data_IF_492229258701
#
_entry.id   IF_492229258701
#
_cell.length_a   1.000
_cell.length_b   1.000
_cell.length_c   1.000
_cell.angle_alpha   90.00
_cell.angle_beta   90.00
_cell.angle_gamma   90.00
#
_symmetry.space_group_name_H-M   'P 1'
#
loop_
_entity.id
_entity.type
_entity.pdbx_description
1 polymer ?
#
# COMPACT_ATOMS: atom_id res chain seq x y z
N UNK A 1 16.21 -2.82 -13.80
CA UNK A 1 16.62 -3.35 -13.16
C UNK A 1 17.08 -3.58 -13.08
N UNK A 2 16.45 -3.91 -13.34
CA UNK A 2 17.15 -4.25 -12.79
C UNK A 2 17.61 -4.27 -12.82
N UNK A 3 17.33 -4.82 -13.21
CA UNK A 3 17.89 -5.27 -12.61
C UNK A 3 18.06 -5.39 -12.71
N UNK A 4 17.88 -6.18 -12.92
CA UNK A 4 18.48 -6.67 -12.35
C UNK A 4 18.47 -6.77 -12.59
N UNK A 5 18.33 -7.14 -12.95
CA UNK A 5 18.82 -7.68 -12.64
C UNK A 5 19.69 -7.88 -12.90
N UNK A 6 19.15 -7.93 -12.58
CA UNK A 6 19.72 -8.43 -13.00
C UNK A 6 19.57 -8.49 -12.62
N UNK A 7 20.05 -9.01 -12.43
CA UNK A 7 20.17 -9.34 -12.54
C UNK A 7 20.22 -9.35 -12.45
N UNK A 8 19.58 -10.07 -12.22
CA UNK A 8 19.94 -10.62 -11.85
C UNK A 8 20.17 -10.63 -11.84
N UNK A 9 20.17 -11.47 -11.84
CA UNK A 9 20.54 -11.86 -12.00
C UNK A 9 19.92 -11.86 -11.62
N UNK A 10 19.98 -12.73 -11.26
CA UNK A 10 19.62 -13.34 -10.37
C UNK A 10 19.59 -14.03 -10.68
N UNK A 11 19.87 -14.09 -10.65
CA UNK A 11 19.55 -15.10 -10.15
C UNK A 11 19.41 -15.18 -10.04
N UNK A 12 18.76 -16.03 -9.60
CA UNK A 12 18.29 -15.92 -9.33
C UNK A 12 17.59 -16.52 -9.17
N UNK A 13 17.40 -16.13 -9.63
CA UNK A 13 16.14 -16.38 -9.40
C UNK A 13 15.51 -16.10 -9.72
N UNK A 14 15.23 -16.73 -10.13
CA UNK A 14 14.56 -16.20 -9.95
C UNK A 14 13.79 -16.18 -10.71
N UNK A 15 13.76 -15.79 -11.11
CA UNK A 15 13.20 -15.09 -10.90
C UNK A 15 11.69 -14.24 -11.65
N UNK A 16 11.73 -13.22 -12.52
CA UNK A 16 10.51 -13.27 -12.62
C UNK A 16 10.47 -12.14 -13.20
N UNK A 17 9.70 -11.45 -14.40
CA UNK A 17 9.13 -10.51 -15.25
C UNK A 17 8.91 -9.50 -14.60
N UNK A 18 9.39 -8.21 -13.71
CA UNK A 18 8.89 -7.52 -13.12
C UNK A 18 9.47 -7.40 -11.87
N UNK A 19 10.22 -8.29 -11.70
CA UNK A 19 10.54 -8.78 -9.77
C UNK A 19 11.61 -7.37 -9.98
N UNK A 20 11.54 -6.69 -8.75
CA UNK A 20 12.31 -5.60 -8.58
C UNK A 20 13.77 -6.79 -7.71
N UNK A 21 13.01 -7.87 -6.71
CA UNK A 21 13.75 -8.04 -5.69
C UNK A 21 14.05 -7.78 -4.64
N UNK A 22 13.09 -6.67 -4.59
CA UNK A 22 12.84 -5.83 -3.11
C UNK A 22 11.41 -6.73 -2.33
N UNK A 23 11.61 -7.22 -1.43
CA UNK A 23 10.73 -7.60 -0.69
C UNK A 23 9.40 -6.96 -0.25
N UNK A 24 8.28 -7.54 -0.81
CA UNK A 24 7.20 -6.25 -0.85
C UNK A 24 6.70 -6.02 0.29
N UNK A 25 6.90 -6.70 1.43
CA UNK A 25 7.10 -6.12 3.21
C UNK A 25 7.77 -5.01 2.94
N UNK A 26 9.14 -4.61 2.56
CA UNK A 26 9.87 -3.75 2.69
C UNK A 26 9.45 -2.23 1.76
N UNK A 27 8.87 -3.08 0.65
CA UNK A 27 8.42 -2.00 -0.29
C UNK A 27 7.48 -1.69 0.09
N UNK A 28 6.46 -2.22 1.04
CA UNK A 28 5.43 -1.33 1.56
C UNK A 28 5.49 -0.60 2.97
N UNK A 29 6.56 -0.50 3.35
CA UNK A 29 7.33 0.05 4.71
C UNK A 29 7.16 -0.29 6.18
N UNK A 30 6.91 -1.58 5.77
CA UNK A 30 6.72 -2.29 7.23
C UNK A 30 7.82 -2.67 7.79
N UNK A 31 8.03 -1.73 9.06
CA UNK A 31 8.49 -1.75 10.29
C UNK A 31 8.70 -3.03 11.50
N UNK A 32 9.01 -2.72 12.24
CA UNK A 32 9.46 -3.53 13.15
C UNK A 32 8.22 -2.88 14.65
N UNK A 33 7.20 -3.70 14.80
CA UNK A 33 6.02 -3.30 15.41
C UNK A 33 5.27 -2.31 14.62
N UNK A 34 5.22 -2.10 13.60
CA UNK A 34 3.80 -2.31 12.82
C UNK A 34 2.67 -2.58 13.27
N UNK A 35 1.79 -1.40 13.04
CA UNK A 35 0.42 -2.12 13.08
C UNK A 35 -0.36 -1.89 11.86
N UNK A 36 -0.70 -3.66 11.26
CA UNK A 36 -1.02 -3.09 9.81
C UNK A 36 -2.90 -3.53 9.31
N UNK A 37 -3.13 -2.88 8.98
CA UNK A 37 -4.84 -3.14 8.39
C UNK A 37 -4.93 -3.59 6.91
N UNK A 38 -5.39 -4.96 6.76
CA UNK A 38 -5.39 -5.34 4.79
C UNK A 38 -7.02 -5.33 5.64
N UNK A 39 -7.52 -4.39 3.70
CA UNK A 39 -8.90 -4.19 3.90
C UNK A 39 -9.02 -4.67 2.47
N UNK A 40 -10.29 -5.40 2.09
CA UNK A 40 -10.83 -6.14 1.41
C UNK A 40 -9.21 -6.84 0.25
N UNK A 41 -8.39 -7.82 1.09
CA UNK A 41 -7.47 -7.93 0.62
C UNK A 41 -8.18 -9.56 -0.13
N UNK A 42 -7.75 -9.81 -1.31
CA UNK A 42 -7.68 -11.27 -2.08
C UNK A 42 -7.41 -12.26 -1.19
N UNK A 43 -8.18 -13.19 -0.82
CA UNK A 43 -8.07 -14.14 -0.09
C UNK A 43 -6.50 -14.96 -0.13
N UNK A 44 -6.14 -14.75 -1.53
CA UNK A 44 -4.94 -15.61 -1.51
C UNK A 44 -3.76 -14.70 -1.27
N UNK A 45 -3.90 -13.57 -0.94
CA UNK A 45 -3.25 -12.44 -0.82
C UNK A 45 -2.42 -12.56 0.84
N UNK A 46 -0.90 -12.94 1.18
CA UNK A 46 -0.42 -12.61 2.01
C UNK A 46 0.76 -11.87 1.94
N UNK A 47 2.02 -11.85 3.52
CA UNK A 47 2.86 -11.36 3.03
C UNK A 47 3.56 -12.42 3.52
N UNK A 48 4.95 -12.53 2.50
CA UNK A 48 5.87 -13.97 2.97
C UNK A 48 6.14 -14.28 4.27
N UNK A 49 5.93 -14.46 5.41
CA UNK A 49 6.03 -14.53 6.91
C UNK A 49 7.75 -14.28 7.11
N UNK A 50 8.90 -14.77 6.22
CA UNK A 50 10.14 -14.51 7.08
C UNK A 50 10.29 -13.25 6.31
N UNK A 51 9.87 -12.41 5.64
CA UNK A 51 9.93 -11.46 5.07
C UNK A 51 9.36 -10.11 6.49
N UNK A 52 8.89 -10.46 7.09
CA UNK A 52 7.96 -9.43 8.14
C UNK A 52 9.30 -9.28 9.22
N UNK A 53 9.19 -8.02 9.68
CA UNK A 53 9.97 -7.95 10.93
C UNK A 53 9.16 -8.21 12.24
N UNK A 54 9.96 -8.28 12.98
CA UNK A 54 9.08 -8.80 14.79
C UNK A 54 8.63 -7.47 15.16
N UNK A 55 7.35 -8.33 15.51
CA UNK A 55 6.07 -7.94 16.37
C UNK A 55 5.18 -6.85 15.56
N UNK A 56 5.19 -7.19 14.21
CA UNK A 56 4.35 -6.72 12.91
C UNK A 56 2.56 -7.47 13.70
N UNK A 57 1.96 -6.35 13.48
CA UNK A 57 0.62 -6.74 14.21
C UNK A 57 -0.38 -6.66 13.03
N UNK A 58 -0.95 -7.00 12.54
CA UNK A 58 -2.60 -7.22 11.54
C UNK A 58 -3.49 -7.05 12.00
N UNK A 59 -3.75 -6.37 12.43
CA UNK A 59 -5.27 -5.52 12.97
C UNK A 59 -6.34 -5.23 11.80
N UNK A 60 -7.65 -4.93 12.59
CA UNK A 60 -8.93 -4.67 11.46
C UNK A 60 -9.12 -3.85 11.73
N UNK A 61 -9.62 -2.82 11.28
CA UNK A 61 -10.66 -1.52 11.54
C UNK A 61 -12.17 -2.30 12.39
N UNK A 62 -12.35 -0.99 13.25
CA UNK A 62 -12.30 0.01 13.83
C UNK A 62 -11.08 0.69 14.13
N UNK A 63 -9.93 -0.29 14.36
CA UNK A 63 -8.39 -0.07 14.97
C UNK A 63 -7.97 1.07 14.58
N UNK A 64 -7.30 2.13 15.63
CA UNK A 64 -6.78 3.07 15.82
C UNK A 64 -5.63 3.25 15.64
N UNK A 65 -4.65 4.22 15.31
CA UNK A 65 -3.84 4.17 15.56
C UNK A 65 -2.66 2.83 14.64
N UNK A 66 -2.80 2.91 13.60
CA UNK A 66 -2.61 2.05 12.24
C UNK A 66 -1.35 3.03 11.84
N UNK A 67 -0.53 1.91 11.48
CA UNK A 67 0.62 2.86 10.98
C UNK A 67 0.83 2.41 9.28
N UNK A 68 0.20 1.35 8.84
CA UNK A 68 -0.09 1.10 7.34
C UNK A 68 -1.21 0.55 7.05
N UNK A 69 -1.98 1.13 6.55
CA UNK A 69 -3.45 0.75 5.83
C UNK A 69 -2.84 0.35 4.21
N UNK A 70 -3.36 -0.86 4.24
CA UNK A 70 -3.23 -1.64 2.57
C UNK A 70 -4.67 -1.70 2.16
N UNK A 71 -5.45 -1.13 1.26
CA UNK A 71 -7.05 -1.43 0.90
C UNK A 71 -6.79 -1.35 -0.91
N UNK A 72 -7.38 -2.61 -0.63
CA UNK A 72 -7.84 -2.67 -1.39
C UNK A 72 -9.04 -2.38 -2.68
N UNK A 73 -9.16 -2.23 -3.68
CA UNK A 73 -10.28 -1.38 -4.18
C UNK A 73 -10.15 -1.43 -5.93
N UNK A 74 -11.72 -2.14 -5.96
CA UNK A 74 -11.43 -2.09 -7.56
C UNK A 74 -12.35 -0.78 -8.38
N UNK A 75 -13.10 -0.05 -7.28
CA UNK A 75 -14.12 0.62 -7.82
C UNK A 75 -13.94 2.32 -7.36
N UNK A 76 -14.24 3.29 -8.45
CA UNK A 76 -14.13 4.79 -7.80
C UNK A 76 -14.89 4.94 -6.36
N UNK A 77 -15.99 4.44 -7.00
CA UNK A 77 -17.19 4.90 -5.67
C UNK A 77 -16.79 4.27 -4.08
N UNK A 78 -16.51 3.34 -4.38
CA UNK A 78 -15.55 2.09 -2.84
C UNK A 78 -14.81 3.16 -2.63
N UNK A 79 -13.80 3.33 -3.23
CA UNK A 79 -12.62 3.98 -2.81
C UNK A 79 -12.96 5.68 -2.00
N UNK A 80 -13.81 5.81 -2.83
CA UNK A 80 -13.86 7.85 -2.58
C UNK A 80 -15.26 7.54 -1.18
N UNK A 81 -15.66 6.51 -1.19
CA UNK A 81 -16.72 6.38 -0.29
C UNK A 81 -15.95 6.09 1.56
N UNK A 82 -14.78 5.50 0.95
CA UNK A 82 -13.96 4.29 2.30
C UNK A 82 -12.44 5.30 2.50
N UNK A 83 -11.78 6.45 1.50
CA UNK A 83 -10.48 6.66 1.75
C UNK A 83 -10.39 7.53 2.98
N UNK A 84 -11.46 8.42 2.90
CA UNK A 84 -10.89 9.46 4.64
C UNK A 84 -11.14 8.54 6.14
N UNK A 85 -12.05 7.90 5.81
CA UNK A 85 -12.60 7.23 6.80
C UNK A 85 -11.21 5.97 7.62
N UNK A 86 -10.81 5.59 6.38
CA UNK A 86 -9.63 4.75 6.46
C UNK A 86 -8.38 5.44 6.87
N UNK A 87 -8.13 6.40 6.67
CA UNK A 87 -6.94 8.01 6.78
C UNK A 87 -7.25 8.41 8.28
N UNK A 88 -8.37 8.42 8.77
CA UNK A 88 -8.76 8.94 9.75
C UNK A 88 -7.69 8.17 10.91
N UNK A 89 -7.84 6.65 10.90
CA UNK A 89 -7.47 5.82 11.42
C UNK A 89 -5.70 5.60 11.81
N UNK A 90 -5.31 6.88 10.73
CA UNK A 90 -3.31 6.33 10.88
C UNK A 90 -2.85 7.02 11.90
N UNK A 91 -1.55 6.94 12.24
CA UNK A 91 -0.97 7.42 13.58
C UNK A 91 -0.54 8.84 11.99
N UNK A 92 -0.26 10.03 13.06
CA UNK A 92 0.47 11.25 12.02
C UNK A 92 1.72 11.00 10.64
N UNK A 93 2.58 9.22 11.24
CA UNK A 93 3.58 9.21 10.32
C UNK A 93 2.52 8.28 9.86
N UNK A 94 1.55 7.82 9.63
CA UNK A 94 1.20 6.52 8.65
C UNK A 94 0.70 6.72 7.49
N UNK A 95 0.75 5.68 6.84
CA UNK A 95 0.75 5.37 5.28
C UNK A 95 -0.66 4.92 4.89
N UNK A 96 -1.21 5.00 3.97
CA UNK A 96 -2.31 4.51 3.22
C UNK A 96 -1.96 4.31 1.85
N UNK A 97 -1.78 2.78 1.80
CA UNK A 97 -1.54 2.19 0.16
C UNK A 97 -3.14 1.52 -0.39
N UNK A 98 -3.16 2.14 -1.86
CA UNK A 98 -4.34 2.13 -2.57
C UNK A 98 -3.89 0.83 -3.57
N UNK A 99 -4.36 0.08 -3.37
CA UNK A 99 -4.17 -1.23 -4.37
C UNK A 99 -5.36 -1.12 -5.16
N UNK A 100 -5.02 -1.18 -6.57
CA UNK A 100 -6.00 -1.43 -7.39
C UNK A 100 -5.56 -2.39 -9.04
N UNK A 101 -6.55 -3.17 -9.66
CA UNK A 101 -5.83 -3.83 -10.33
C UNK A 101 -5.39 -3.06 -11.59
N UNK A 102 -4.58 -3.73 -11.95
CA UNK A 102 -3.57 -3.12 -13.37
C UNK A 102 -4.21 -3.56 -14.34
N UNK A 103 -4.38 -2.75 -14.99
CA UNK A 103 -4.82 -3.11 -16.75
C UNK A 103 -4.46 -4.62 -17.50
N UNK A 104 -3.63 -4.94 -17.43
CA UNK A 104 -2.94 -5.86 -17.70
C UNK A 104 -3.36 -7.08 -17.08
N UNK A 105 -4.20 -6.92 -15.92
CA UNK A 105 -4.84 -8.15 -15.28
C UNK A 105 -5.88 -8.70 -15.48
N UNK A 106 -6.33 -7.85 -16.64
CA UNK A 106 -8.08 -8.20 -16.91
C UNK A 106 -8.97 -8.51 -15.56
N UNK A 107 -8.91 -7.85 -14.45
CA UNK A 107 -9.46 -7.75 -13.40
C UNK A 107 -10.47 -6.39 -13.80
N UNK A 108 -11.70 -6.29 -13.67
CA UNK A 108 -12.51 -4.97 -13.84
C UNK A 108 -12.37 -4.48 -13.20
N UNK A 109 -12.45 -2.40 -13.44
CA UNK A 109 -11.70 -1.82 -13.15
C UNK A 109 -12.42 -0.22 -13.56
N UNK A 110 -13.37 0.93 -12.71
CA UNK A 110 -12.91 1.93 -13.80
C UNK A 110 -11.90 2.64 -12.64
N UNK A 111 -10.42 2.43 -12.21
CA UNK A 111 -9.46 3.34 -11.50
C UNK A 111 -8.40 3.37 -12.27
N UNK A 112 -7.78 3.97 -12.46
CA UNK A 112 -5.94 4.67 -12.85
C UNK A 112 -5.29 5.49 -11.68
N UNK A 113 -4.02 4.96 -12.40
CA UNK A 113 -3.61 6.22 -11.21
C UNK A 113 -3.74 7.13 -11.02
N UNK A 114 -4.30 8.32 -12.23
CA UNK A 114 -4.98 9.29 -12.29
C UNK A 114 -6.10 9.26 -11.18
N UNK A 115 -6.97 8.92 -11.37
CA UNK A 115 -8.01 8.59 -10.42
C UNK A 115 -7.88 8.36 -9.31
N UNK A 116 -7.10 7.53 -9.07
CA UNK A 116 -6.58 7.22 -7.51
C UNK A 116 -5.95 8.66 -6.72
N UNK A 117 -4.68 8.77 -7.79
CA UNK A 117 -4.23 9.72 -7.00
C UNK A 117 -5.26 11.32 -6.79
N UNK A 118 -6.20 11.40 -7.38
CA UNK A 118 -7.48 12.54 -7.54
C UNK A 118 -7.70 12.39 -6.25
N UNK A 119 -8.49 11.16 -5.54
CA UNK A 119 -9.19 10.75 -4.82
C UNK A 119 -8.37 11.59 -3.76
N UNK A 120 -6.87 10.81 -3.35
CA UNK A 120 -6.22 10.88 -2.41
C UNK A 120 -5.96 12.61 -2.09
N UNK A 121 -5.50 13.02 -3.04
CA UNK A 121 -5.26 14.59 -2.97
C UNK A 121 -6.67 15.05 -2.33
N UNK A 122 -7.51 14.86 -3.10
CA UNK A 122 -9.17 15.88 -2.50
C UNK A 122 -9.35 15.43 -1.25
N UNK A 123 -8.61 14.23 -0.69
CA UNK A 123 -9.22 13.95 0.97
C UNK A 123 -8.09 14.83 1.45
N UNK A 124 -7.01 15.03 1.06
CA UNK A 124 -6.12 16.02 2.10
C UNK A 124 -4.80 15.42 2.03
N UNK A 125 -4.31 14.12 1.74
CA UNK A 125 -3.00 13.87 1.51
C UNK A 125 -2.43 13.74 0.45
N UNK A 126 -1.54 13.26 0.32
CA UNK A 126 -0.60 13.44 -1.03
C UNK A 126 0.31 12.42 -0.88
N UNK A 127 0.40 11.85 -2.81
CA UNK A 127 1.17 10.45 -3.35
C UNK A 127 2.24 10.37 -2.85
N UNK A 128 3.37 9.59 -2.62
CA UNK A 128 4.73 9.98 -2.43
C UNK A 128 5.11 8.65 -2.77
N UNK A 129 4.64 7.37 -3.32
CA UNK A 129 5.47 6.27 -4.11
C UNK A 129 4.43 5.60 -4.54
N UNK A 130 4.87 5.09 -5.80
CA UNK A 130 3.48 3.94 -6.48
C UNK A 130 4.66 2.50 -6.51
N UNK A 131 4.29 1.69 -6.84
CA UNK A 131 4.91 0.16 -6.98
C UNK A 131 4.12 -0.84 -6.99
N UNK A 132 4.41 -1.78 -7.71
CA UNK A 132 3.66 -2.87 -7.90
C UNK A 132 3.06 -3.50 -6.40
N UNK A 133 2.03 -3.96 -6.15
CA UNK A 133 1.74 -4.87 -5.18
C UNK A 133 2.04 -6.21 -5.65
N UNK A 134 1.43 -7.00 -6.40
CA UNK A 134 1.81 -8.23 -7.40
C UNK A 134 1.54 -7.86 -8.71
N UNK A 135 0.98 -9.39 -9.12
CA UNK A 135 0.94 -8.94 -10.75
C UNK A 135 -0.14 -8.84 -11.22
N UNK A 136 -1.12 -8.83 -10.04
CA UNK A 136 -2.68 -8.39 -10.05
C UNK A 136 -2.63 -6.40 -9.72
N UNK A 137 -2.01 -6.40 -8.96
CA UNK A 137 -2.74 -4.74 -8.36
C UNK A 137 -0.89 -4.26 -8.00
N UNK A 138 -1.67 -2.62 -8.74
CA UNK A 138 -0.80 -1.23 -8.40
C UNK A 138 -0.88 -0.97 -7.04
N UNK A 139 0.26 -0.63 -6.65
CA UNK A 139 -0.19 0.40 -5.76
C UNK A 139 0.34 1.65 -5.32
N UNK A 140 -0.07 3.03 -4.87
CA UNK A 140 -0.13 4.09 -4.46
C UNK A 140 -0.34 5.11 -2.97
N UNK A 141 1.18 5.21 -2.74
CA UNK A 141 0.95 4.99 -1.04
C UNK A 141 0.30 6.92 -0.60
N UNK A 142 -0.13 7.22 0.29
CA UNK A 142 -0.39 8.71 0.62
C UNK A 142 0.13 8.53 1.97
N UNK A 143 0.52 9.72 2.14
CA UNK A 143 0.75 10.56 3.72
C UNK A 143 0.09 11.28 3.85
N UNK A 144 -0.06 12.06 5.10
CA UNK A 144 -0.55 13.26 5.29
C UNK A 144 0.38 14.56 5.20
N UNK A 145 -0.30 15.75 4.61
CA UNK A 145 1.02 16.56 4.06
C UNK A 145 1.47 17.34 5.64
N UNK A 146 3.04 17.76 5.57
CA UNK A 146 3.65 17.79 6.89
C UNK A 146 2.63 18.64 7.72
N UNK A 147 1.99 20.07 7.35
CA UNK A 147 1.33 20.73 7.58
C UNK A 147 0.30 20.08 8.22
N UNK A 148 -0.74 19.07 7.82
CA UNK A 148 -1.68 18.46 8.00
C UNK A 148 -1.61 17.38 8.83
N UNK A 149 -0.73 16.89 9.49
CA UNK A 149 -0.35 15.86 10.35
C UNK A 149 -1.24 15.84 11.20
N UNK A 150 -2.07 15.07 11.90
CA UNK A 150 -2.52 15.31 13.26
C UNK A 150 -1.75 15.84 14.33
N UNK A 151 -2.73 16.43 15.63
CA UNK A 151 -1.82 17.01 16.45
C UNK A 151 -1.40 16.44 17.67
N UNK A 152 -1.21 14.99 17.53
CA UNK A 152 -0.89 14.19 18.46
C UNK A 152 0.82 14.00 18.51
N UNK A 153 1.17 14.87 17.10
CA UNK A 153 2.72 14.79 16.98
C UNK A 153 3.66 16.42 18.08
N UNK A 154 2.27 16.76 18.56
CA UNK A 154 2.74 17.99 18.96
C UNK A 154 2.65 18.02 20.60
N UNK A 155 2.21 16.85 20.95
CA UNK A 155 2.00 16.58 22.53
C UNK A 155 2.50 17.68 23.44
#
# INVERSE_FOLDING_TARGET
MVSLGGKFSDSGDTNMAGYSGTPLAKKIGIKEGSRIALVNAPKDFQFEPKELPDNVKFVKPPAKSLDIILFFVTTERALTKDFSKLAARLTANGMIWIAWPKKSSGVATDLSFERVQRIGLDAGLVDVKICAVDDTWSGLKFVYRLKDRPSVNKK
#
